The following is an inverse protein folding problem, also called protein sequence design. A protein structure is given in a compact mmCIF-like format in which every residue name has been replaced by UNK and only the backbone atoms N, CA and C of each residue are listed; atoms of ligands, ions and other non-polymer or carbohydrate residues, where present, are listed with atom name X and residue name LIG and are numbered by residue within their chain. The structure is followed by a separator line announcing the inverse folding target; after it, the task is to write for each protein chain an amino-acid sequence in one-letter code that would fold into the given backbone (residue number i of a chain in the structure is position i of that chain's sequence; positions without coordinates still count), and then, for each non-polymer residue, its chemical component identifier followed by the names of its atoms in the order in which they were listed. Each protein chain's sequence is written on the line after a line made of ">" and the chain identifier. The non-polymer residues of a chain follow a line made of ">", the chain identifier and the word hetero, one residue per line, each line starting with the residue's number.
data_IF_451448476138
#
_entry.id   IF_451448476138
#
_cell.length_a   1.000
_cell.length_b   1.000
_cell.length_c   1.000
_cell.angle_alpha   90.00
_cell.angle_beta   90.00
_cell.angle_gamma   90.00
#
_symmetry.space_group_name_H-M   'P 1'
#
loop_
_entity.id
_entity.type
_entity.pdbx_description
1 polymer ?
#
# COMPACT_ATOMS: atom_id res chain seq x y z
N UNK A 1 11.25 -36.20 -8.10
CA UNK A 1 10.25 -37.29 -7.43
C UNK A 1 9.34 -37.07 -8.55
N UNK A 2 8.68 -38.18 -9.43
CA UNK A 2 7.51 -38.28 -9.77
C UNK A 2 6.14 -37.74 -8.90
N UNK A 3 5.38 -37.47 -9.86
CA UNK A 3 3.48 -37.10 -8.94
C UNK A 3 3.22 -37.78 -8.42
N UNK A 4 2.62 -37.95 -7.21
CA UNK A 4 1.62 -39.24 -7.08
C UNK A 4 0.57 -39.20 -7.53
N UNK A 5 -0.06 -40.39 -8.64
CA UNK A 5 -0.97 -40.55 -9.72
C UNK A 5 -2.34 -40.13 -8.66
N UNK A 6 -3.40 -39.69 -9.40
CA UNK A 6 -4.64 -39.03 -8.81
C UNK A 6 -5.00 -40.24 -8.08
N UNK A 7 -5.66 -41.77 -8.76
CA UNK A 7 -5.84 -42.33 -7.88
C UNK A 7 -5.36 -42.79 -7.07
N UNK A 8 -4.28 -42.94 -7.14
CA UNK A 8 -3.17 -43.03 -5.72
C UNK A 8 -3.06 -42.20 -4.58
N UNK A 9 -3.92 -40.68 -4.75
CA UNK A 9 -4.09 -39.71 -3.73
C UNK A 9 -5.25 -40.29 -2.87
N UNK A 10 -6.43 -40.61 -3.96
CA UNK A 10 -7.55 -41.10 -3.66
C UNK A 10 -7.70 -42.43 -2.67
N UNK A 11 -6.95 -43.26 -3.21
CA UNK A 11 -6.66 -44.29 -2.14
C UNK A 11 -5.81 -44.15 -0.82
N UNK A 12 -4.95 -43.01 -0.89
CA UNK A 12 -4.16 -42.86 0.18
C UNK A 12 -5.59 -41.88 1.15
N UNK A 13 -6.30 -41.13 1.03
CA UNK A 13 -7.44 -40.27 1.28
C UNK A 13 -8.22 -41.21 1.97
N UNK A 14 -8.81 -42.56 1.27
CA UNK A 14 -9.30 -43.48 1.75
C UNK A 14 -9.25 -44.14 2.80
N UNK A 15 -8.10 -44.80 2.78
CA UNK A 15 -7.39 -44.89 4.14
C UNK A 15 -6.76 -44.30 5.04
N UNK A 16 -7.06 -43.12 5.43
CA UNK A 16 -6.91 -41.89 6.29
C UNK A 16 -8.27 -41.86 6.54
N UNK A 17 -9.36 -42.21 5.95
CA UNK A 17 -10.89 -41.93 6.13
C UNK A 17 -11.21 -42.93 7.24
N UNK A 18 -10.59 -43.75 6.79
CA UNK A 18 -10.83 -45.14 7.50
C UNK A 18 -10.09 -45.80 9.00
N UNK A 19 -9.93 -43.91 9.34
CA UNK A 19 -8.89 -44.09 10.58
C UNK A 19 -7.45 -44.44 10.68
N UNK A 20 -6.80 -44.93 9.38
CA UNK A 20 -5.28 -45.62 9.60
C UNK A 20 -4.33 -44.51 10.06
N UNK A 21 -3.19 -44.47 10.84
CA UNK A 21 -2.34 -43.43 10.78
C UNK A 21 -1.54 -43.29 9.73
N UNK A 22 -0.94 -41.94 9.52
CA UNK A 22 0.02 -41.89 8.06
C UNK A 22 1.28 -42.71 8.12
N UNK A 23 1.57 -43.39 9.32
CA UNK A 23 3.01 -44.06 8.95
C UNK A 23 2.62 -45.68 8.54
N UNK A 24 1.19 -46.26 8.83
CA UNK A 24 0.53 -47.38 8.14
C UNK A 24 -0.08 -46.86 6.86
N UNK A 25 -0.64 -46.14 5.96
CA UNK A 25 -0.67 -45.60 4.85
C UNK A 25 0.56 -45.80 4.02
N UNK A 26 1.70 -44.96 4.70
CA UNK A 26 2.86 -45.21 4.05
C UNK A 26 3.69 -46.06 4.19
N UNK A 27 3.65 -47.30 4.51
CA UNK A 27 4.12 -48.49 4.32
C UNK A 27 3.48 -49.62 3.65
N UNK A 28 1.95 -49.13 3.56
CA UNK A 28 1.05 -50.16 2.54
C UNK A 28 1.13 -50.05 1.13
N UNK A 29 1.23 -48.20 0.98
CA UNK A 29 1.31 -47.62 -0.47
C UNK A 29 2.83 -47.39 -0.51
N UNK A 30 3.69 -47.64 0.04
CA UNK A 30 4.84 -47.18 -0.15
C UNK A 30 5.38 -45.68 -0.51
N UNK A 31 4.63 -44.78 -0.07
CA UNK A 31 4.92 -43.72 -0.35
C UNK A 31 5.13 -42.74 1.41
N UNK A 32 6.19 -42.09 0.82
CA UNK A 32 7.07 -41.22 1.89
C UNK A 32 5.68 -40.34 2.61
N UNK A 33 6.20 -40.96 4.13
CA UNK A 33 5.26 -40.42 4.90
C UNK A 33 4.90 -38.59 4.91
N UNK A 34 5.67 -38.04 4.45
CA UNK A 34 5.83 -36.21 3.96
C UNK A 34 4.91 -35.74 2.88
N UNK A 35 4.30 -36.79 1.89
CA UNK A 35 3.81 -37.02 1.30
C UNK A 35 2.67 -37.00 1.32
N UNK A 36 2.14 -38.08 2.54
CA UNK A 36 0.52 -38.32 2.80
C UNK A 36 0.32 -37.51 3.79
N UNK A 37 0.77 -36.93 4.67
CA UNK A 37 0.48 -35.73 5.00
C UNK A 37 0.36 -34.80 4.54
N UNK A 38 1.44 -33.91 3.91
CA UNK A 38 1.28 -33.00 2.84
C UNK A 38 -0.30 -32.81 2.11
N UNK A 39 -0.79 -34.37 1.71
CA UNK A 39 -1.94 -34.58 1.23
C UNK A 39 -2.62 -34.50 1.79
N UNK A 40 -3.13 -35.24 3.37
CA UNK A 40 -4.33 -34.42 3.87
C UNK A 40 -4.34 -33.19 4.53
N UNK A 41 -3.28 -32.28 4.37
CA UNK A 41 -2.99 -31.21 4.63
C UNK A 41 -3.73 -30.10 3.98
N UNK A 42 -3.62 -30.92 2.91
CA UNK A 42 -3.93 -29.63 1.41
C UNK A 42 -5.48 -30.56 1.39
N UNK A 43 -5.85 -31.40 1.60
CA UNK A 43 -7.45 -31.86 1.41
C UNK A 43 -8.03 -31.10 2.64
N UNK A 44 -7.97 -31.11 3.62
CA UNK A 44 -8.43 -29.69 5.20
C UNK A 44 -8.41 -28.77 4.68
N UNK A 45 -6.84 -28.02 3.83
CA UNK A 45 -7.04 -26.43 3.42
C UNK A 45 -7.55 -26.44 2.32
N UNK A 46 -8.13 -27.06 1.33
CA UNK A 46 -8.82 -26.35 -0.04
C UNK A 46 -9.63 -27.33 -0.44
N UNK A 47 -10.23 -28.54 0.73
CA UNK A 47 -11.48 -29.60 0.03
C UNK A 47 -11.13 -30.01 -1.19
N UNK A 48 -9.90 -29.75 -1.80
CA UNK A 48 -9.74 -30.61 -3.47
C UNK A 48 -8.66 -31.65 -3.45
N UNK A 49 -8.51 -32.86 -3.74
CA UNK A 49 -7.96 -33.85 -3.88
C UNK A 49 -6.78 -33.26 -5.39
N UNK A 50 -7.21 -32.59 -6.59
CA UNK A 50 -6.86 -32.33 -7.72
C UNK A 50 -5.82 -31.30 -7.57
N UNK A 51 -4.71 -31.57 -8.75
CA UNK A 51 -3.82 -30.46 -8.57
C UNK A 51 -4.29 -29.04 -8.97
N UNK A 52 -3.98 -28.28 -7.81
CA UNK A 52 -3.83 -26.85 -8.36
C UNK A 52 -3.09 -26.33 -9.59
N UNK A 53 -3.93 -25.46 -10.40
CA UNK A 53 -3.53 -24.92 -11.58
C UNK A 53 -2.67 -23.89 -10.86
N UNK A 54 -1.51 -23.95 -11.53
CA UNK A 54 -0.64 -23.05 -11.27
C UNK A 54 -0.73 -22.02 -12.25
N UNK A 55 0.11 -20.57 -11.72
CA UNK A 55 -0.26 -19.20 -12.28
C UNK A 55 0.77 -19.08 -13.85
N UNK A 56 1.29 -19.71 -13.31
CA UNK A 56 2.41 -19.84 -14.97
C UNK A 56 3.51 -18.85 -14.60
N UNK A 57 4.28 -18.92 -15.67
CA UNK A 57 5.30 -17.50 -15.76
C UNK A 57 4.37 -16.20 -16.00
N UNK A 58 4.59 -15.38 -15.30
CA UNK A 58 3.63 -13.83 -15.48
C UNK A 58 4.19 -13.42 -17.10
N UNK A 59 3.22 -13.05 -18.12
CA UNK A 59 3.33 -12.72 -19.70
C UNK A 59 4.18 -11.50 -19.04
N UNK A 60 4.90 -11.31 -20.08
CA UNK A 60 5.88 -9.80 -20.51
C UNK A 60 5.10 -8.52 -20.68
N UNK A 61 4.37 -8.88 -21.50
CA UNK A 61 2.99 -7.99 -22.40
C UNK A 61 1.45 -8.31 -21.49
N UNK A 62 1.00 -7.00 -21.32
CA UNK A 62 -0.13 -6.48 -20.99
C UNK A 62 -1.26 -7.05 -22.20
N UNK A 63 -2.74 -7.17 -21.70
CA UNK A 63 -3.74 -7.23 -22.87
C UNK A 63 -3.55 -6.34 -23.80
N UNK A 64 -3.54 -5.55 -23.65
CA UNK A 64 -3.91 -4.30 -24.16
C UNK A 64 -2.28 -4.19 -25.01
N UNK A 65 -1.39 -4.31 -24.83
CA UNK A 65 -0.25 -4.11 -25.63
C UNK A 65 -0.07 -5.40 -26.24
N UNK A 66 -0.92 -6.71 -25.98
CA UNK A 66 -0.60 -7.63 -27.02
C UNK A 66 -1.58 -7.46 -28.20
N UNK A 67 -2.94 -6.98 -28.00
CA UNK A 67 -4.09 -5.73 -29.02
C UNK A 67 -3.12 -5.22 -30.25
N UNK A 68 -2.96 -4.66 -29.56
CA UNK A 68 -1.72 -3.37 -30.25
C UNK A 68 -0.92 -3.81 -30.89
N UNK A 69 -0.16 -4.69 -30.68
CA UNK A 69 1.14 -5.68 -31.55
C UNK A 69 0.42 -6.33 -32.23
N UNK A 70 -1.06 -6.86 -32.32
CA UNK A 70 -1.74 -7.49 -33.90
C UNK A 70 -2.09 -6.72 -34.19
N UNK A 71 -2.47 -5.16 -33.95
CA UNK A 71 -3.26 -4.51 -35.25
C UNK A 71 -2.17 -3.83 -35.56
N UNK A 72 -1.00 -3.33 -34.92
CA UNK A 72 0.31 -2.90 -35.82
C UNK A 72 0.73 -3.58 -37.13
N UNK A 73 0.92 -5.02 -36.43
CA UNK A 73 1.46 -5.83 -37.70
C UNK A 73 0.23 -6.47 -38.75
N UNK A 74 -1.17 -6.09 -38.44
CA UNK A 74 -2.15 -6.48 -39.60
C UNK A 74 -2.40 -5.23 -40.04
N UNK A 75 -1.95 -3.57 -39.54
CA UNK A 75 -1.86 -2.81 -40.53
C UNK A 75 -0.64 -2.59 -40.70
N UNK A 76 0.46 -3.09 -41.01
CA UNK A 76 2.11 -3.31 -41.63
C UNK A 76 2.44 -4.48 -41.43
N UNK A 77 2.61 -5.17 -42.05
CA UNK A 77 2.42 -6.85 -41.93
C UNK A 77 4.19 -6.53 -42.26
N UNK A 78 4.52 -6.00 -42.75
CA UNK A 78 6.12 -5.98 -42.97
C UNK A 78 7.18 -5.38 -41.45
N UNK A 79 6.27 -5.04 -40.98
CA UNK A 79 6.78 -4.54 -39.89
C UNK A 79 8.10 -5.50 -39.12
N UNK A 80 9.20 -5.05 -38.38
CA UNK A 80 9.85 -6.26 -37.91
C UNK A 80 9.85 -6.28 -36.77
N UNK A 81 10.05 -7.51 -35.77
CA UNK A 81 9.80 -8.24 -34.57
C UNK A 81 10.43 -6.84 -33.68
N UNK A 82 11.72 -6.47 -34.47
CA UNK A 82 12.83 -6.03 -33.48
C UNK A 82 12.24 -4.59 -33.37
N UNK A 83 11.64 -3.80 -34.33
CA UNK A 83 10.53 -2.50 -34.39
C UNK A 83 9.52 -3.07 -33.14
N UNK A 84 8.59 -3.60 -33.42
CA UNK A 84 6.97 -3.91 -32.49
C UNK A 84 7.71 -3.90 -30.91
N UNK A 85 9.04 -4.48 -30.88
CA UNK A 85 10.05 -4.93 -29.59
C UNK A 85 10.53 -3.74 -28.50
N UNK A 86 10.75 -2.91 -29.69
CA UNK A 86 11.17 -1.36 -29.23
C UNK A 86 10.03 -0.65 -28.66
N UNK A 87 8.84 -0.72 -29.36
CA UNK A 87 7.78 0.30 -29.23
C UNK A 87 6.99 -0.17 -27.91
N UNK A 88 6.90 -1.76 -27.86
CA UNK A 88 6.18 -2.41 -26.62
C UNK A 88 7.68 -2.36 -25.37
N UNK A 89 7.22 -1.24 -24.44
CA UNK A 89 7.82 -1.33 -23.27
C UNK A 89 7.54 -2.23 -22.31
N UNK A 90 8.31 -3.03 -21.70
CA UNK A 90 7.56 -3.89 -20.47
C UNK A 90 7.45 -3.86 -19.32
N UNK A 91 6.44 -4.06 -18.99
CA UNK A 91 5.75 -3.48 -17.90
C UNK A 91 6.63 -3.18 -16.53
N UNK A 92 7.47 -3.74 -16.23
CA UNK A 92 8.68 -2.99 -14.89
C UNK A 92 9.05 -1.37 -15.62
N UNK A 93 9.03 -0.99 -16.55
CA UNK A 93 9.50 0.39 -16.61
C UNK A 93 8.08 1.33 -16.47
N UNK A 94 7.04 1.08 -16.81
CA UNK A 94 6.16 1.35 -16.55
C UNK A 94 5.19 1.55 -15.57
N UNK A 95 5.56 0.59 -14.47
CA UNK A 95 5.13 0.29 -13.35
C UNK A 95 6.19 1.25 -12.23
N UNK A 96 7.49 1.46 -12.68
CA UNK A 96 8.78 2.11 -12.12
C UNK A 96 8.49 3.78 -12.15
N UNK A 97 7.62 4.24 -13.57
CA UNK A 97 7.79 5.61 -13.63
C UNK A 97 5.97 5.90 -13.26
N UNK A 98 5.29 4.85 -12.69
CA UNK A 98 4.00 5.15 -11.76
C UNK A 98 4.33 5.29 -10.54
N UNK A 99 5.31 4.24 -10.19
CA UNK A 99 5.61 4.51 -8.86
C UNK A 99 6.27 5.82 -8.33
N UNK A 100 7.41 6.07 -9.14
CA UNK A 100 7.84 7.68 -8.89
C UNK A 100 7.22 8.83 -9.16
N UNK A 101 5.88 8.42 -9.95
CA UNK A 101 5.07 9.91 -9.97
C UNK A 101 4.19 9.57 -8.96
N UNK A 102 3.70 8.94 -8.07
CA UNK A 102 2.72 8.53 -7.05
C UNK A 102 3.55 9.01 -6.06
N UNK A 103 5.14 8.73 -5.91
CA UNK A 103 5.99 9.13 -4.53
C UNK A 103 6.09 11.12 -4.63
N UNK A 104 6.61 11.26 -6.45
CA UNK A 104 6.67 12.79 -6.49
C UNK A 104 5.22 13.78 -5.72
N UNK A 105 4.21 13.47 -6.11
CA UNK A 105 2.78 13.39 -6.09
C UNK A 105 2.82 13.61 -4.21
N UNK A 106 3.26 12.75 -3.57
CA UNK A 106 3.06 12.40 -2.34
C UNK A 106 3.86 13.30 -1.29
N UNK A 107 4.94 13.44 -1.91
CA UNK A 107 6.18 14.52 -1.28
C UNK A 107 5.48 15.62 -1.72
N UNK A 108 5.19 16.49 -3.04
CA UNK A 108 4.40 17.80 -3.18
C UNK A 108 3.26 18.05 -2.32
N UNK A 109 2.47 16.87 -1.77
CA UNK A 109 1.53 16.93 -0.87
C UNK A 109 1.75 16.92 0.51
N UNK A 110 2.57 16.40 0.73
CA UNK A 110 3.75 16.57 2.26
C UNK A 110 4.28 18.40 2.02
N UNK A 111 4.88 18.69 1.13
CA UNK A 111 5.16 19.81 1.45
C UNK A 111 4.56 21.05 1.33
N UNK A 112 3.21 20.78 0.51
CA UNK A 112 1.85 21.83 0.85
C UNK A 112 1.57 21.76 2.22
N UNK A 113 1.35 20.81 2.78
CA UNK A 113 0.78 20.47 4.26
C UNK A 113 1.71 21.01 4.80
N UNK A 114 3.00 21.09 4.92
CA UNK A 114 4.06 21.72 6.18
C UNK A 114 4.19 23.29 5.72
N UNK A 115 4.09 23.70 4.08
CA UNK A 115 3.34 25.15 4.18
C UNK A 115 2.38 25.18 4.96
N UNK A 116 1.24 25.40 4.64
CA UNK A 116 -0.16 25.09 5.41
C UNK A 116 -0.17 25.23 7.16
N UNK A 117 0.99 24.71 7.48
CA UNK A 117 0.66 24.45 9.12
C UNK A 117 1.63 25.37 9.21
N UNK A 118 2.74 26.23 8.91
CA UNK A 118 3.65 27.04 9.04
C UNK A 118 2.97 28.47 8.94
N UNK A 119 2.42 28.36 8.28
CA UNK A 119 1.45 29.57 7.77
C UNK A 119 0.31 30.12 9.03
N UNK A 120 -0.29 28.42 9.46
CA UNK A 120 -0.95 28.67 10.23
C UNK A 120 -0.66 28.89 12.15
N UNK A 121 0.78 28.60 12.18
CA UNK A 121 1.17 28.87 12.94
C UNK A 121 1.77 30.34 12.83
N UNK A 122 2.27 30.86 12.05
CA UNK A 122 2.39 32.45 12.12
C UNK A 122 1.07 33.27 12.57
N UNK A 123 -0.39 32.86 11.81
CA UNK A 123 -1.01 33.36 12.38
C UNK A 123 -1.09 33.34 13.64
N UNK A 124 -1.28 32.28 14.27
CA UNK A 124 -1.45 32.33 15.72
C UNK A 124 -0.38 33.39 16.72
N UNK A 125 0.93 33.44 15.77
CA UNK A 125 1.65 34.22 16.87
C UNK A 125 1.65 35.66 16.57
N UNK A 126 1.14 36.16 15.00
CA UNK A 126 0.54 37.37 15.45
C UNK A 126 -0.59 37.37 15.66
N UNK A 127 -1.19 36.58 16.19
CA UNK A 127 -2.67 36.89 16.96
C UNK A 127 -2.78 36.78 18.45
N UNK A 128 -1.44 35.92 18.88
CA UNK A 128 -1.05 36.47 19.98
C UNK A 128 -0.33 37.69 20.59
N UNK A 129 0.89 38.09 19.44
CA UNK A 129 1.16 39.34 19.66
C UNK A 129 0.22 40.44 19.79
N UNK A 130 -0.86 40.71 18.94
CA UNK A 130 -1.83 42.06 19.25
C UNK A 130 -2.76 41.49 20.56
N UNK A 131 -2.79 40.45 20.61
CA UNK A 131 -3.43 40.44 22.09
C UNK A 131 -2.58 40.64 23.15
N UNK A 132 -1.61 40.24 23.40
CA UNK A 132 -0.51 40.90 24.31
C UNK A 132 -0.08 42.62 24.25
N UNK A 133 -0.17 43.17 22.90
CA UNK A 133 0.04 44.97 22.41
C UNK A 133 -1.50 45.28 23.00
N UNK A 134 -2.77 44.76 22.97
CA UNK A 134 -4.25 44.97 23.37
C UNK A 134 -3.69 45.02 25.01
N UNK A 135 -4.00 44.01 25.90
CA UNK A 135 -3.15 44.43 27.58
C UNK A 135 -2.82 44.84 27.36
N UNK A 136 -1.30 45.21 27.23
CA UNK A 136 -0.64 46.64 27.55
C UNK A 136 -1.05 47.63 27.71
N UNK A 137 -1.50 48.27 26.21
CA UNK A 137 -2.47 49.46 26.26
C UNK A 137 -3.60 49.62 27.26
N UNK A 138 -4.14 48.90 27.14
CA UNK A 138 -5.35 48.70 28.59
C UNK A 138 -4.59 49.12 29.76
N UNK A 139 -3.81 48.50 30.38
CA UNK A 139 -3.01 48.32 31.26
C UNK A 139 -2.06 49.98 31.63
N UNK A 140 -1.55 50.67 30.59
CA UNK A 140 -1.25 51.33 30.50
C UNK A 140 -2.62 52.57 30.77
N UNK A 141 -3.36 52.46 29.94
CA UNK A 141 -4.62 53.57 30.01
C UNK A 141 -5.22 53.07 31.52
N UNK A 142 -5.06 52.28 32.24
CA UNK A 142 -5.63 52.12 33.69
C UNK A 142 -4.79 52.99 34.14
N UNK A 143 -3.43 52.70 34.34
CA UNK A 143 -2.61 53.15 35.17
C UNK A 143 -2.73 54.62 34.78
N UNK A 144 -2.56 55.16 33.38
CA UNK A 144 -2.95 57.02 33.66
C UNK A 144 -4.40 56.99 34.23
N UNK A 145 -5.25 56.47 33.83
CA UNK A 145 -6.78 56.89 34.95
C UNK A 145 -6.63 57.28 36.47
N UNK A 146 -5.97 55.60 36.71
CA UNK A 146 -5.39 56.08 38.27
C UNK A 146 -5.00 57.46 39.19
N UNK A 147 -3.80 57.08 38.44
CA UNK A 147 -2.80 58.42 38.84
C UNK A 147 -3.57 59.65 38.17
N UNK A 148 -4.17 59.73 37.26
CA UNK A 148 -5.07 61.25 37.13
C UNK A 148 -6.15 61.88 38.49
N UNK A 149 -6.63 60.11 38.67
CA UNK A 149 -7.80 60.23 39.95
C UNK A 149 -7.46 60.92 40.72
N UNK A 150 -5.90 60.02 42.07
CA UNK A 150 -4.95 60.08 42.65
C UNK A 150 -4.68 61.45 42.43
N UNK A 151 -3.91 62.09 42.02
CA UNK A 151 -3.65 63.64 41.32
C UNK A 151 -4.87 64.52 41.97
N UNK A 152 -5.93 64.57 41.18
CA UNK A 152 -6.66 64.71 41.62
C UNK A 152 -7.73 65.27 42.62
N UNK A 153 -7.97 63.98 43.27
CA UNK A 153 -8.36 63.64 44.38
C UNK A 153 -7.18 64.26 45.96
N UNK A 154 -5.52 64.63 45.48
CA UNK A 154 -4.70 64.78 46.61
C UNK A 154 -4.75 66.90 46.07
N UNK A 155 -5.36 67.48 45.06
CA UNK A 155 -5.40 68.55 45.09
C UNK A 155 -6.81 69.18 45.12
N UNK A 156 -7.70 67.98 45.40
CA UNK A 156 -8.94 68.39 46.53
C UNK A 156 -8.68 68.56 47.80
N UNK A 157 -7.90 68.03 48.39
CA UNK A 157 -7.53 68.21 49.91
C UNK A 157 -6.09 69.26 50.44
N UNK A 158 -5.52 69.66 49.50
CA UNK A 158 -4.66 70.72 49.74
C UNK A 158 -5.66 72.27 49.20
#
# INVERSE_FOLDING_TARGET
>A
MPRLSEVDRHRALGLLQEGLPISEVSLRMNINRTTIFRLRQRLHETDTVSDRSRSGRPKCTTQRQDRNLVRNHMNNRFLSASASSRQTRGRDNQQVIVIVVVVVVVVVVVVVVVVVVVVVVEVVVVVVVVVVVVVVVVVVVVVVVVVVVVVAAAAATA
#
